data_IF_076132592229
#
_entry.id   IF_076132592229
#
_cell.length_a   1.000
_cell.length_b   1.000
_cell.length_c   1.000
_cell.angle_alpha   90.00
_cell.angle_beta   90.00
_cell.angle_gamma   90.00
#
_symmetry.space_group_name_H-M   'P 1'
#
loop_
_entity.id
_entity.type
_entity.pdbx_description
1 polymer ?
#
# COMPACT_ATOMS: atom_id res chain seq x y z
N UNK A 1 7.23 9.20 -14.91
CA UNK A 1 7.43 9.66 -13.13
C UNK A 1 7.94 8.00 -12.47
N UNK A 2 9.02 8.00 -12.08
CA UNK A 2 9.92 6.64 -11.90
C UNK A 2 9.23 6.30 -10.35
N UNK A 3 8.95 5.52 -9.75
CA UNK A 3 8.69 4.87 -8.93
C UNK A 3 9.68 4.73 -8.08
N UNK A 4 9.09 5.24 -6.30
CA UNK A 4 10.26 5.46 -5.62
C UNK A 4 11.23 4.66 -5.43
N UNK A 5 10.96 3.30 -5.46
CA UNK A 5 11.79 2.39 -5.23
C UNK A 5 12.88 2.11 -6.28
N UNK A 6 12.69 2.70 -7.76
CA UNK A 6 13.70 2.95 -8.68
C UNK A 6 14.82 3.52 -8.39
N UNK A 7 14.51 4.97 -7.84
CA UNK A 7 15.23 5.70 -7.50
C UNK A 7 15.93 5.29 -5.83
N UNK A 8 15.87 4.39 -5.41
CA UNK A 8 16.51 3.42 -3.99
C UNK A 8 17.16 2.63 -4.27
N UNK A 9 17.36 2.00 -5.77
CA UNK A 9 18.07 0.92 -5.60
C UNK A 9 19.84 1.01 -5.88
N UNK A 10 20.47 0.00 -5.14
CA UNK A 10 22.00 0.02 -4.87
C UNK A 10 22.54 -0.76 -6.37
N UNK A 11 23.65 -0.32 -6.50
CA UNK A 11 24.61 -0.63 -7.76
C UNK A 11 24.55 -2.40 -8.39
N UNK A 12 23.64 -3.18 -7.26
CA UNK A 12 23.89 -4.73 -7.93
C UNK A 12 21.90 -5.01 -7.31
N UNK A 13 21.26 -3.99 -7.26
CA UNK A 13 19.71 -4.41 -6.60
C UNK A 13 18.90 -4.44 -8.34
N UNK A 14 17.98 -5.56 -7.61
CA UNK A 14 16.68 -5.30 -8.91
C UNK A 14 15.53 -6.05 -8.05
N UNK A 15 14.46 -4.51 -8.98
CA UNK A 15 13.37 -5.34 -7.98
C UNK A 15 12.75 -6.91 -8.70
N UNK A 16 12.53 -7.81 -8.17
CA UNK A 16 12.14 -9.10 -8.37
C UNK A 16 10.30 -8.76 -8.56
N UNK A 17 9.81 -8.58 -7.60
CA UNK A 17 8.18 -7.91 -7.75
C UNK A 17 7.92 -6.43 -7.18
N UNK A 18 6.80 -6.06 -8.10
CA UNK A 18 6.19 -5.29 -7.13
C UNK A 18 4.71 -5.81 -6.81
N UNK A 19 4.79 -5.48 -5.72
CA UNK A 19 3.24 -6.05 -4.90
C UNK A 19 2.41 -4.84 -5.12
N UNK A 20 0.93 -4.82 -5.52
CA UNK A 20 0.28 -3.58 -5.63
C UNK A 20 -0.52 -3.86 -4.39
N UNK A 21 -1.10 -2.65 -3.18
CA UNK A 21 -1.94 -2.54 -2.62
C UNK A 21 -3.21 -3.44 -2.53
N UNK A 22 -4.33 -4.29 -2.45
CA UNK A 22 -5.52 -4.51 -2.65
C UNK A 22 -6.39 -3.85 -2.52
N UNK A 23 -7.14 -3.50 -3.45
CA UNK A 23 -8.57 -2.37 -3.37
C UNK A 23 -9.45 -3.07 -2.02
N UNK A 24 -9.33 -4.18 -1.64
CA UNK A 24 -10.85 -4.41 -0.99
C UNK A 24 -10.43 -3.63 0.21
N UNK A 25 -10.18 -3.00 1.20
CA UNK A 25 -10.23 -2.27 2.18
C UNK A 25 -10.15 -1.28 2.12
N UNK A 26 -10.54 -0.79 0.79
CA UNK A 26 -11.42 0.67 0.36
C UNK A 26 -12.61 0.69 0.11
N UNK A 27 -13.09 -0.58 0.06
CA UNK A 27 -14.60 -0.12 -0.27
C UNK A 27 -15.30 0.18 0.62
N UNK A 28 -15.77 -0.47 1.80
CA UNK A 28 -15.91 -0.23 3.08
C UNK A 28 -16.59 1.40 3.09
N UNK A 29 -15.08 2.57 3.46
CA UNK A 29 -15.23 3.97 3.56
C UNK A 29 -15.63 4.38 2.37
N UNK A 30 -15.37 3.93 1.23
CA UNK A 30 -15.73 4.17 0.14
C UNK A 30 -17.29 4.59 -0.14
N UNK A 31 -18.09 3.57 0.41
CA UNK A 31 -19.32 3.43 0.15
C UNK A 31 -20.18 4.22 1.56
N UNK A 32 -19.33 4.16 2.86
CA UNK A 32 -19.94 5.07 3.76
C UNK A 32 -19.52 6.75 3.28
N UNK A 33 -18.65 7.11 2.60
CA UNK A 33 -18.46 8.38 2.11
C UNK A 33 -19.23 8.23 1.20
N UNK A 34 -19.91 7.87 0.31
CA UNK A 34 -20.90 8.09 -0.87
C UNK A 34 -22.27 8.08 -0.19
N UNK A 35 -22.46 7.66 0.97
CA UNK A 35 -23.85 7.81 1.57
C UNK A 35 -24.06 8.98 2.55
N UNK A 36 -22.76 9.63 3.00
CA UNK A 36 -22.64 11.02 3.43
C UNK A 36 -22.56 11.95 2.61
N UNK A 37 -22.60 11.50 1.33
CA UNK A 37 -22.43 13.16 0.65
C UNK A 37 -23.66 14.11 0.09
N UNK A 38 -24.63 13.45 0.40
CA UNK A 38 -26.06 14.20 0.45
C UNK A 38 -26.08 15.25 2.19
N UNK A 39 -25.04 14.68 2.44
CA UNK A 39 -25.04 15.76 3.99
C UNK A 39 -23.82 16.60 3.60
N UNK A 40 -24.16 17.55 2.79
CA UNK A 40 -23.26 18.72 2.75
C UNK A 40 -21.58 18.15 1.96
N UNK A 41 -21.55 16.96 1.78
CA UNK A 41 -20.48 17.01 0.84
C UNK A 41 -19.49 16.03 2.09
N UNK A 42 -20.17 16.18 3.25
CA UNK A 42 -18.93 15.24 4.25
C UNK A 42 -18.37 14.45 3.88
N UNK A 43 -18.78 12.92 2.94
CA UNK A 43 -18.74 12.09 2.54
C UNK A 43 -17.16 12.41 2.05
N UNK A 44 -16.88 13.31 1.26
CA UNK A 44 -15.72 13.90 0.56
C UNK A 44 -14.31 12.95 1.81
N UNK A 45 -14.40 13.93 2.68
CA UNK A 45 -13.61 13.71 3.67
C UNK A 45 -13.57 12.70 4.16
N UNK A 46 -14.12 11.43 3.65
CA UNK A 46 -13.65 10.06 4.11
C UNK A 46 -13.21 9.45 2.96
N UNK A 47 -13.69 9.96 1.20
CA UNK A 47 -13.05 9.23 0.43
C UNK A 47 -11.98 9.64 -0.21
N UNK A 48 -11.36 10.91 -0.21
CA UNK A 48 -10.27 11.29 -0.42
C UNK A 48 -9.48 11.13 -0.10
N UNK A 49 -8.99 11.24 1.32
CA UNK A 49 -7.51 10.49 1.96
C UNK A 49 -7.27 8.97 1.94
N UNK A 50 -8.29 8.01 1.92
CA UNK A 50 -8.60 7.16 1.25
C UNK A 50 -7.93 6.79 0.00
N UNK A 51 -8.55 7.35 -0.69
CA UNK A 51 -8.08 7.28 -2.07
C UNK A 51 -6.46 7.39 -2.38
N UNK A 52 -6.15 8.74 -1.31
CA UNK A 52 -4.85 9.10 -1.86
C UNK A 52 -3.40 8.11 -0.68
N UNK A 53 -3.95 7.48 0.22
CA UNK A 53 -3.98 6.26 0.85
C UNK A 53 -3.56 5.18 0.09
N UNK A 54 -4.38 4.61 -1.17
CA UNK A 54 -4.36 3.94 -1.93
C UNK A 54 -3.24 4.10 -2.74
N UNK A 55 -3.20 5.15 -3.39
CA UNK A 55 -2.46 5.73 -4.52
C UNK A 55 -1.12 5.93 -4.10
N UNK A 56 -0.87 6.12 -2.86
CA UNK A 56 0.26 6.51 -2.13
C UNK A 56 1.22 5.52 -1.56
N UNK A 57 0.60 3.90 -1.72
CA UNK A 57 1.47 3.05 -0.99
C UNK A 57 2.00 2.27 -1.82
N UNK A 58 3.40 2.28 -2.29
CA UNK A 58 4.28 1.25 -3.20
C UNK A 58 4.37 0.46 -2.48
N UNK A 59 4.19 -1.14 -2.66
CA UNK A 59 5.44 -2.48 -2.18
C UNK A 59 6.42 -2.72 -3.07
N UNK A 60 7.58 -3.02 -2.90
CA UNK A 60 8.57 -3.62 -3.75
C UNK A 60 8.47 -5.16 -3.01
N UNK A 61 9.13 -5.92 -3.63
CA UNK A 61 10.66 -7.17 -3.10
C UNK A 61 11.81 -7.28 -4.08
N UNK A 62 12.62 -6.71 -3.83
CA UNK A 62 13.95 -6.65 -4.48
C UNK A 62 14.56 -7.90 -3.97
N UNK A 63 15.32 -8.64 -4.82
CA UNK A 63 16.64 -9.77 -4.36
C UNK A 63 17.58 -9.35 -2.90
N UNK A 64 17.94 -8.36 -2.01
CA UNK A 64 18.19 -7.82 -1.32
C UNK A 64 16.61 -7.70 0.11
N UNK A 65 15.85 -7.13 -0.49
CA UNK A 65 15.21 -6.05 0.50
C UNK A 65 13.33 -6.45 0.07
N UNK A 66 12.38 -6.37 1.31
CA UNK A 66 11.07 -5.40 1.05
C UNK A 66 11.33 -4.28 1.38
N UNK A 67 10.41 -3.55 0.67
CA UNK A 67 10.56 -2.18 0.47
C UNK A 67 9.08 -1.97 0.55
N UNK A 68 8.11 -1.01 1.78
CA UNK A 68 7.04 -0.67 1.66
C UNK A 68 6.78 0.99 2.20
N UNK A 69 6.39 1.55 0.92
CA UNK A 69 6.22 2.80 1.52
C UNK A 69 4.78 3.53 1.54
N UNK A 70 4.49 3.95 2.51
CA UNK A 70 2.94 4.53 2.56
C UNK A 70 3.03 6.16 2.59
N UNK A 71 2.52 6.75 1.99
CA UNK A 71 1.73 7.66 2.20
C UNK A 71 2.34 8.71 1.08
N UNK A 72 1.85 10.17 0.97
CA UNK A 72 1.96 10.88 -0.51
C UNK A 72 2.69 12.39 -0.19
N UNK A 73 2.68 12.91 0.94
CA UNK A 73 3.36 14.36 1.37
C UNK A 73 4.16 13.80 3.18
N UNK A 74 3.49 12.62 3.84
CA UNK A 74 4.50 12.52 5.02
C UNK A 74 4.54 11.06 4.42
N UNK A 75 5.92 10.82 4.53
CA UNK A 75 6.25 9.22 3.27
C UNK A 75 6.92 8.37 4.31
N UNK A 76 6.01 7.05 4.96
CA UNK A 76 6.45 6.51 6.04
C UNK A 76 7.23 4.79 5.35
N UNK A 77 8.14 4.86 4.94
CA UNK A 77 9.15 3.69 4.07
C UNK A 77 9.19 3.05 5.34
N UNK A 78 9.13 1.50 5.38
CA UNK A 78 9.68 0.44 5.80
C UNK A 78 10.23 -0.48 4.99
N UNK A 79 12.16 -0.65 5.18
CA UNK A 79 13.17 -1.57 4.60
C UNK A 79 13.24 -2.78 5.51
N UNK A 80 12.91 -3.71 4.83
CA UNK A 80 13.92 -5.09 5.97
C UNK A 80 14.05 -5.88 4.75
N UNK A 81 15.73 -6.02 5.39
CA UNK A 81 16.55 -7.04 4.41
C UNK A 81 16.19 -8.47 4.51
N UNK A 82 16.42 -9.01 3.35
CA UNK A 82 15.66 -10.52 3.70
C UNK A 82 16.08 -11.61 4.29
N UNK A 83 17.79 -11.39 4.57
CA UNK A 83 18.47 -12.25 5.53
C UNK A 83 18.19 -11.62 6.59
N UNK A 84 17.49 -11.03 7.19
CA UNK A 84 16.77 -10.72 8.84
C UNK A 84 15.56 -11.04 8.94
N UNK A 85 14.47 -11.89 8.06
CA UNK A 85 13.34 -11.85 8.06
C UNK A 85 13.71 -13.39 8.43
N UNK A 86 13.26 -13.62 10.26
CA UNK A 86 13.26 -14.16 10.87
C UNK A 86 11.99 -15.44 10.53
N UNK A 87 10.76 -14.82 10.36
CA UNK A 87 9.65 -15.69 10.15
C UNK A 87 8.73 -14.48 9.39
N UNK A 88 7.50 -15.17 8.36
CA UNK A 88 6.28 -14.34 8.38
C UNK A 88 4.77 -14.95 8.94
N UNK A 89 3.97 -14.30 9.99
CA UNK A 89 2.89 -14.52 10.13
C UNK A 89 2.09 -13.78 9.09
N UNK A 90 1.26 -14.95 8.50
CA UNK A 90 0.11 -14.43 7.34
C UNK A 90 -0.93 -14.60 8.22
N UNK A 91 -1.58 -13.69 8.89
CA UNK A 91 -3.28 -13.34 8.93
C UNK A 91 -4.04 -13.40 8.02
N UNK A 92 -4.96 -14.31 7.15
CA UNK A 92 -5.66 -14.14 6.17
C UNK A 92 -6.55 -14.26 6.46
N UNK A 93 -8.09 -14.00 6.28
CA UNK A 93 -9.71 -14.39 6.78
C UNK A 93 -9.88 -15.15 5.53
N UNK A 94 -11.49 -15.89 5.78
CA UNK A 94 -11.79 -16.70 4.65
C UNK A 94 -11.85 -15.92 3.53
N UNK A 95 -12.71 -14.73 3.54
CA UNK A 95 -12.44 -14.07 1.83
C UNK A 95 -10.92 -14.13 1.16
N UNK A 96 -10.08 -13.64 1.95
CA UNK A 96 -8.97 -13.55 1.95
C UNK A 96 -7.66 -14.91 1.18
N UNK A 97 -8.35 -15.98 1.40
CA UNK A 97 -8.19 -17.50 1.30
C UNK A 97 -9.09 -17.45 -0.04
N UNK A 98 -10.18 -17.08 -0.76
CA UNK A 98 -10.22 -17.63 -1.94
C UNK A 98 -10.13 -16.56 -3.39
N UNK A 99 -9.91 -15.07 -2.60
CA UNK A 99 -9.29 -14.02 -3.86
C UNK A 99 -8.07 -13.35 -3.63
#
# INVERSE_FOLDING_TARGET
MGSYVDQSLTRNESVISRAQTSWIPTIIPVIIGILLLPFYGLGLLIIVPVLLRVWSTELALTNQRVIAKVGLIRRNTVELRIDKVESLGIHQGILGRIF
#
